data_IF_749653519235
#
_entry.id   IF_749653519235
#
_cell.length_a   1.000
_cell.length_b   1.000
_cell.length_c   1.000
_cell.angle_alpha   90.00
_cell.angle_beta   90.00
_cell.angle_gamma   90.00
#
_symmetry.space_group_name_H-M   'P 1'
#
loop_
_entity.id
_entity.type
_entity.pdbx_description
1 polymer ?
#
# COMPACT_ATOMS: atom_id res chain seq x y z
N UNK A 1 54.34 11.34 -33.57
CA UNK A 1 53.71 10.55 -34.15
C UNK A 1 52.23 11.37 -34.25
N UNK A 2 51.92 12.03 -35.03
CA UNK A 2 50.52 12.39 -35.00
C UNK A 2 49.62 11.91 -35.97
N UNK A 3 48.22 11.19 -35.49
CA UNK A 3 47.48 11.34 -36.30
C UNK A 3 45.76 12.10 -36.04
N UNK A 4 45.67 13.11 -36.66
CA UNK A 4 44.48 14.18 -37.16
C UNK A 4 43.98 13.73 -38.63
N UNK A 5 42.57 13.48 -38.36
CA UNK A 5 41.59 13.49 -39.97
C UNK A 5 40.34 14.13 -39.62
N UNK A 6 40.37 15.46 -39.67
CA UNK A 6 39.46 16.22 -40.13
C UNK A 6 39.32 15.70 -41.80
N UNK A 7 37.78 15.74 -42.31
CA UNK A 7 37.63 15.67 -43.22
C UNK A 7 35.91 16.30 -43.25
N UNK A 8 35.88 17.40 -43.98
CA UNK A 8 34.33 17.99 -44.16
C UNK A 8 33.94 17.66 -46.06
N UNK A 9 33.26 17.35 -46.14
CA UNK A 9 32.35 17.79 -47.41
C UNK A 9 31.25 17.42 -47.55
N UNK A 10 30.69 18.76 -48.36
CA UNK A 10 28.81 18.59 -48.90
C UNK A 10 28.74 18.13 -50.41
N UNK A 11 27.36 18.46 -50.91
CA UNK A 11 27.02 18.34 -51.70
C UNK A 11 26.11 17.07 -52.38
N UNK A 12 25.00 17.40 -53.40
CA UNK A 12 24.09 17.48 -53.39
C UNK A 12 22.32 17.10 -54.25
N UNK A 13 21.44 17.28 -53.70
CA UNK A 13 20.52 16.04 -54.77
C UNK A 13 20.13 16.63 -55.95
N UNK A 14 19.59 15.92 -56.67
CA UNK A 14 18.59 16.09 -57.40
C UNK A 14 17.79 15.85 -57.83
N UNK A 15 16.65 16.44 -58.34
CA UNK A 15 14.89 16.86 -57.92
C UNK A 15 14.94 16.11 -60.01
N UNK A 16 13.86 15.31 -59.77
CA UNK A 16 12.96 15.07 -61.33
C UNK A 16 13.12 13.92 -61.99
N UNK A 17 12.21 12.95 -62.36
CA UNK A 17 11.69 12.92 -63.76
C UNK A 17 9.97 12.13 -63.51
N UNK A 18 9.27 12.47 -64.02
CA UNK A 18 7.79 12.14 -64.33
C UNK A 18 7.99 10.97 -65.78
N UNK A 19 7.62 9.83 -66.06
CA UNK A 19 6.63 9.53 -66.74
C UNK A 19 5.66 7.97 -66.41
N UNK A 20 5.07 8.23 -66.72
CA UNK A 20 3.91 7.85 -67.73
C UNK A 20 3.37 6.34 -67.64
N UNK A 21 1.92 5.78 -67.71
CA UNK A 21 1.60 4.73 -67.62
C UNK A 21 0.10 4.71 -67.30
N UNK A 22 -0.70 5.41 -68.34
CA UNK A 22 -2.51 4.91 -68.37
C UNK A 22 -2.09 3.12 -68.38
N UNK A 23 -3.89 2.82 -67.20
CA UNK A 23 -3.99 1.13 -67.48
C UNK A 23 -5.52 1.44 -67.22
N UNK A 24 -6.49 1.92 -68.18
CA UNK A 24 -8.06 1.48 -67.80
C UNK A 24 -8.04 -0.02 -68.17
N UNK A 25 -8.94 -0.45 -67.80
CA UNK A 25 -9.84 -1.59 -68.28
C UNK A 25 -9.73 -3.03 -67.05
N UNK A 26 -10.81 -3.66 -66.50
CA UNK A 26 -11.74 -3.92 -66.72
C UNK A 26 -12.96 -4.12 -65.91
N UNK A 27 -13.94 -3.94 -65.92
CA UNK A 27 -15.47 -4.73 -65.39
C UNK A 27 -15.71 -5.87 -65.63
N UNK A 28 -15.18 -6.92 -64.53
CA UNK A 28 -15.89 -8.26 -64.96
C UNK A 28 -16.98 -8.31 -63.75
N UNK A 29 -17.86 -8.35 -64.06
CA UNK A 29 -19.61 -8.66 -63.08
C UNK A 29 -19.56 -10.26 -62.72
N UNK A 30 -19.08 -10.83 -61.79
CA UNK A 30 -19.42 -12.39 -61.45
C UNK A 30 -20.42 -12.43 -60.48
N UNK A 31 -21.66 -12.81 -60.50
CA UNK A 31 -22.84 -13.39 -59.96
C UNK A 31 -22.54 -14.44 -59.23
N UNK A 32 -22.94 -14.61 -58.29
CA UNK A 32 -23.43 -15.62 -57.63
C UNK A 32 -22.11 -16.69 -57.04
N UNK A 33 -21.99 -16.24 -55.73
CA UNK A 33 -22.32 -17.49 -54.89
C UNK A 33 -22.04 -17.76 -53.20
N UNK A 34 -23.88 -17.55 -52.44
CA UNK A 34 -24.02 -17.57 -51.12
C UNK A 34 -23.47 -18.60 -50.63
N UNK A 35 -22.13 -18.13 -49.49
CA UNK A 35 -22.20 -19.02 -48.70
C UNK A 35 -22.90 -18.58 -47.01
N UNK A 36 -23.33 -19.39 -46.51
CA UNK A 36 -23.93 -19.64 -45.17
C UNK A 36 -22.56 -19.61 -44.41
N UNK A 37 -22.22 -18.49 -43.75
CA UNK A 37 -21.48 -18.43 -42.35
C UNK A 37 -21.89 -19.19 -41.55
N UNK A 38 -20.75 -19.95 -40.75
CA UNK A 38 -21.04 -20.68 -39.46
C UNK A 38 -21.18 -20.05 -38.59
N UNK A 39 -21.67 -20.09 -37.65
CA UNK A 39 -21.66 -18.84 -36.14
C UNK A 39 -20.49 -19.55 -35.28
N UNK A 40 -19.89 -18.65 -34.83
CA UNK A 40 -18.75 -18.53 -34.03
C UNK A 40 -19.42 -19.28 -32.68
N UNK A 41 -17.78 -20.36 -32.27
CA UNK A 41 -17.91 -20.91 -30.85
C UNK A 41 -18.31 -19.90 -30.10
N UNK A 42 -19.06 -20.20 -29.21
CA UNK A 42 -19.79 -20.04 -27.89
C UNK A 42 -18.63 -19.16 -27.13
N UNK A 43 -17.82 -17.95 -26.79
CA UNK A 43 -17.55 -17.42 -26.24
C UNK A 43 -18.17 -17.73 -24.20
N UNK A 44 -17.84 -19.03 -23.87
CA UNK A 44 -17.84 -19.15 -22.56
C UNK A 44 -17.53 -18.21 -21.70
N UNK A 45 -18.28 -17.44 -20.95
CA UNK A 45 -18.26 -16.34 -20.08
C UNK A 45 -17.29 -16.76 -18.66
N UNK A 46 -16.36 -15.61 -18.52
CA UNK A 46 -15.51 -16.19 -17.21
C UNK A 46 -16.27 -16.18 -16.07
N UNK A 47 -15.30 -17.18 -15.70
CA UNK A 47 -16.45 -17.74 -14.01
C UNK A 47 -15.62 -16.86 -12.99
N UNK A 48 -17.30 -15.78 -12.75
CA UNK A 48 -16.97 -15.04 -11.60
C UNK A 48 -16.22 -15.52 -10.30
N UNK A 49 -15.27 -15.02 -9.88
CA UNK A 49 -14.13 -15.44 -8.73
C UNK A 49 -15.09 -14.51 -7.98
N UNK A 50 -15.89 -15.32 -7.31
CA UNK A 50 -16.45 -13.90 -6.06
C UNK A 50 -15.28 -13.13 -5.55
N UNK A 51 -15.93 -11.89 -5.63
CA UNK A 51 -15.01 -10.80 -4.75
C UNK A 51 -15.74 -11.01 -3.20
N UNK A 52 -14.88 -10.13 -2.50
CA UNK A 52 -15.23 -10.23 -1.44
C UNK A 52 -16.77 -9.05 -1.33
N UNK A 53 -17.10 -9.24 -0.06
CA UNK A 53 -18.80 -8.63 -0.23
C UNK A 53 -18.26 -6.88 -0.24
N UNK A 54 -19.33 -6.11 -0.99
CA UNK A 54 -19.35 -4.88 -1.30
C UNK A 54 -19.20 -4.03 -0.16
N UNK A 55 -19.09 -3.05 0.20
CA UNK A 55 -18.89 -2.28 1.53
C UNK A 55 -20.48 -1.51 1.36
N UNK A 56 -20.78 -1.33 2.48
CA UNK A 56 -22.36 -1.14 2.76
C UNK A 56 -22.72 0.20 1.94
N UNK A 57 -22.91 0.79 1.56
CA UNK A 57 -23.46 2.33 0.97
C UNK A 57 -23.81 3.07 1.61
N UNK A 58 -23.44 3.98 1.29
CA UNK A 58 -23.34 5.72 2.46
C UNK A 58 -24.40 5.97 2.79
N UNK A 59 -25.36 5.19 2.60
CA UNK A 59 -26.85 6.00 3.73
C UNK A 59 -27.24 5.30 4.89
N UNK A 60 -26.80 4.43 5.05
CA UNK A 60 -27.52 3.34 6.19
C UNK A 60 -26.17 2.57 6.86
N UNK A 61 -25.24 3.62 7.27
CA UNK A 61 -24.61 3.58 8.03
C UNK A 61 -25.35 3.22 9.52
N UNK A 62 -25.15 2.06 10.30
CA UNK A 62 -25.91 2.38 11.80
C UNK A 62 -24.64 2.79 12.32
N UNK A 63 -26.24 4.26 13.04
CA UNK A 63 -25.26 5.08 14.26
C UNK A 63 -24.63 4.37 15.61
N UNK A 64 -23.50 4.67 15.84
CA UNK A 64 -22.62 3.95 16.76
C UNK A 64 -23.94 3.62 18.02
N UNK A 65 -24.04 2.30 17.97
CA UNK A 65 -24.54 1.84 19.38
C UNK A 65 -24.19 2.30 20.52
N UNK A 66 -24.57 2.91 21.06
CA UNK A 66 -24.39 2.95 22.76
C UNK A 66 -23.74 2.29 23.20
N UNK A 67 -22.88 1.38 24.15
CA UNK A 67 -22.52 0.41 24.75
C UNK A 67 -23.26 -0.51 25.86
N UNK A 68 -23.91 -1.39 25.84
CA UNK A 68 -25.08 -1.56 26.97
C UNK A 68 -24.35 -1.15 28.30
N UNK A 69 -25.14 -0.53 28.91
CA UNK A 69 -25.15 0.11 30.38
C UNK A 69 -24.30 -1.68 31.08
N UNK A 70 -23.33 -1.15 31.56
CA UNK A 70 -22.57 -2.56 32.44
C UNK A 70 -23.75 -2.44 33.61
N UNK A 71 -24.24 -3.44 34.01
CA UNK A 71 -24.78 -4.05 35.20
C UNK A 71 -23.60 -4.41 36.28
N UNK A 72 -23.35 -3.40 37.52
CA UNK A 72 -22.74 -3.29 37.67
C UNK A 72 -21.73 -4.81 38.83
N UNK A 73 -21.86 -5.44 38.26
CA UNK A 73 -21.56 -7.13 38.98
C UNK A 73 -20.58 -7.53 37.88
N UNK A 74 -19.66 -7.00 37.54
CA UNK A 74 -18.28 -7.91 37.12
C UNK A 74 -17.15 -8.20 38.28
N UNK A 75 -17.17 -9.59 38.30
CA UNK A 75 -16.18 -9.64 39.48
C UNK A 75 -14.97 -9.19 39.36
N UNK A 76 -14.11 -8.72 40.20
CA UNK A 76 -12.56 -7.83 39.86
C UNK A 76 -11.44 -8.93 38.99
N UNK A 77 -11.29 -8.10 38.52
CA UNK A 77 -9.93 -9.18 37.65
C UNK A 77 -8.62 -9.57 38.78
N UNK A 78 -8.69 -10.99 39.04
CA UNK A 78 -7.08 -11.29 39.77
C UNK A 78 -6.03 -10.55 39.75
N UNK A 79 -5.83 -10.00 40.84
CA UNK A 79 -4.57 -9.02 41.03
C UNK A 79 -3.29 -9.84 40.49
N UNK A 80 -3.14 -10.20 39.54
CA UNK A 80 -1.82 -11.15 38.73
C UNK A 80 -0.63 -9.67 38.86
N UNK A 81 0.43 -9.62 39.45
CA UNK A 81 1.32 -8.46 40.05
C UNK A 81 2.08 -8.57 38.75
N UNK A 82 2.14 -6.85 38.55
CA UNK A 82 2.66 -6.19 37.21
C UNK A 82 4.38 -7.09 36.73
N UNK A 83 4.04 -7.65 35.77
CA UNK A 83 5.58 -7.78 34.78
C UNK A 83 6.14 -7.02 35.18
N UNK A 84 7.50 -8.33 35.48
CA UNK A 84 8.98 -7.39 36.09
C UNK A 84 9.02 -6.50 34.32
N UNK A 85 9.52 -5.13 34.64
CA UNK A 85 10.20 -4.32 33.30
C UNK A 85 11.09 -4.72 32.46
N UNK A 86 10.65 -5.96 31.44
CA UNK A 86 11.45 -6.26 30.41
C UNK A 86 12.40 -4.85 30.08
N UNK A 87 13.74 -4.64 29.80
CA UNK A 87 14.34 -3.89 29.63
C UNK A 87 14.12 -2.66 28.95
N UNK A 88 13.31 -1.78 29.17
CA UNK A 88 13.13 -0.45 28.18
C UNK A 88 14.20 -0.33 27.71
N UNK A 89 13.99 -0.53 25.91
CA UNK A 89 14.68 0.39 24.99
C UNK A 89 14.43 2.13 25.48
N UNK A 90 15.84 2.71 25.99
CA UNK A 90 16.22 3.82 25.87
C UNK A 90 15.54 4.63 25.00
N UNK A 91 14.98 5.40 24.83
CA UNK A 91 14.63 6.18 23.14
C UNK A 91 15.88 7.26 23.02
N UNK A 92 16.51 6.00 21.87
CA UNK A 92 17.28 6.24 20.90
C UNK A 92 17.50 7.45 20.57
N UNK A 93 16.91 9.18 20.57
CA UNK A 93 16.82 10.09 20.05
C UNK A 93 18.47 9.99 19.55
N UNK A 94 18.28 10.08 18.43
CA UNK A 94 19.50 10.12 17.06
C UNK A 94 20.04 11.44 17.07
N UNK A 95 20.98 11.59 18.07
CA UNK A 95 21.82 12.73 17.87
C UNK A 95 22.19 13.55 16.68
N UNK A 96 21.51 14.48 15.96
CA UNK A 96 22.39 14.73 14.76
C UNK A 96 21.90 15.76 14.02
N UNK A 97 20.31 15.93 13.73
CA UNK A 97 19.43 16.49 12.44
C UNK A 97 18.49 16.95 13.14
N UNK A 98 18.00 18.30 12.88
CA UNK A 98 17.08 18.89 13.66
C UNK A 98 15.78 18.13 12.81
N UNK A 99 14.54 18.25 13.45
CA UNK A 99 13.36 17.05 13.21
C UNK A 99 12.80 18.43 12.37
N UNK A 100 12.27 17.87 11.07
CA UNK A 100 11.51 18.25 10.33
C UNK A 100 10.38 18.50 10.45
N UNK A 101 9.56 19.27 10.09
CA UNK A 101 7.87 19.35 10.07
C UNK A 101 7.43 18.28 9.51
N UNK A 102 8.09 17.77 8.11
CA UNK A 102 7.28 17.07 7.87
C UNK A 102 7.68 15.31 8.25
N UNK A 103 8.79 15.06 9.10
CA UNK A 103 9.56 14.21 9.98
C UNK A 103 8.11 14.03 11.06
N UNK A 104 7.95 15.15 11.87
CA UNK A 104 6.77 15.33 12.59
C UNK A 104 5.52 14.53 12.39
N UNK A 105 5.06 15.65 10.85
CA UNK A 105 3.96 14.91 10.56
C UNK A 105 3.58 13.34 9.97
N UNK A 106 4.75 12.57 9.44
CA UNK A 106 5.02 11.23 8.77
C UNK A 106 4.54 10.96 10.56
N UNK A 107 4.90 10.76 11.77
CA UNK A 107 5.08 10.39 13.02
C UNK A 107 3.36 10.40 13.42
N UNK A 108 2.78 11.81 13.51
CA UNK A 108 1.57 11.60 13.44
C UNK A 108 0.38 11.15 12.63
N UNK A 109 0.61 10.82 11.10
CA UNK A 109 -0.05 10.56 10.87
C UNK A 109 0.28 8.56 10.79
N UNK A 110 1.41 8.09 11.19
CA UNK A 110 1.47 7.20 11.79
C UNK A 110 0.64 6.63 12.90
N UNK A 111 1.06 7.22 13.99
CA UNK A 111 0.09 7.36 15.29
C UNK A 111 -1.73 7.63 15.06
N UNK A 112 -1.90 8.12 13.87
CA UNK A 112 -3.27 8.21 13.45
C UNK A 112 -3.96 6.43 13.17
N UNK A 113 -2.86 6.24 11.99
CA UNK A 113 -2.98 4.98 11.29
C UNK A 113 -2.84 3.80 12.97
N UNK A 114 -2.06 3.95 13.19
CA UNK A 114 -1.46 3.19 14.54
C UNK A 114 -3.09 2.32 15.01
N UNK A 115 -3.37 3.61 15.53
CA UNK A 115 -4.99 3.69 16.85
C UNK A 115 -6.17 3.33 15.82
N UNK A 116 -6.39 3.44 14.29
CA UNK A 116 -6.97 3.12 13.87
C UNK A 116 -6.96 1.50 13.54
N UNK A 117 -5.70 1.00 13.16
CA UNK A 117 -5.81 -0.14 13.23
C UNK A 117 -6.27 -1.10 14.58
N UNK A 118 -6.03 -0.02 15.65
CA UNK A 118 -6.59 -1.10 16.90
C UNK A 118 -7.69 -1.10 17.36
N UNK A 119 -8.64 0.03 16.77
CA UNK A 119 -9.97 0.84 16.52
C UNK A 119 -10.64 -0.57 15.48
N UNK A 120 -9.85 -0.64 14.79
CA UNK A 120 -10.15 -2.27 13.42
C UNK A 120 -10.46 -2.92 14.41
N UNK A 121 -9.26 -3.45 14.90
CA UNK A 121 -9.28 -4.89 15.58
C UNK A 121 -10.55 -4.79 16.63
N UNK A 122 -10.79 -4.04 17.57
CA UNK A 122 -11.85 -3.96 18.50
C UNK A 122 -13.37 -4.05 18.09
N UNK A 123 -13.48 -3.51 16.85
CA UNK A 123 -14.80 -3.67 15.99
C UNK A 123 -14.80 -5.43 15.58
N UNK A 124 -13.51 -6.32 15.25
CA UNK A 124 -13.82 -7.18 14.47
C UNK A 124 -12.72 -8.28 15.41
N UNK A 125 -13.38 -8.53 16.47
CA UNK A 125 -12.85 -9.45 17.19
C UNK A 125 -11.39 -9.71 17.68
N UNK A 126 -10.91 -8.37 17.72
CA UNK A 126 -9.18 -8.45 17.67
C UNK A 126 -8.50 -9.07 16.72
N UNK A 127 -8.95 -9.38 15.61
CA UNK A 127 -8.63 -9.29 13.94
C UNK A 127 -8.29 -8.37 13.40
N UNK A 128 -7.15 -8.09 12.58
CA UNK A 128 -5.99 -7.29 11.71
C UNK A 128 -6.89 -7.24 10.66
N UNK A 129 -6.63 -6.21 9.85
CA UNK A 129 -7.43 -6.21 8.80
C UNK A 129 -6.85 -6.86 7.73
N UNK A 130 -7.46 -7.08 6.78
CA UNK A 130 -6.47 -7.99 5.69
C UNK A 130 -5.64 -7.02 4.85
N UNK A 131 -4.50 -7.64 4.39
CA UNK A 131 -3.14 -6.98 4.22
C UNK A 131 -3.37 -6.42 3.49
N UNK A 132 -3.86 -7.05 1.99
CA UNK A 132 -3.73 -6.56 0.44
C UNK A 132 -5.04 -5.50 0.22
N UNK A 133 -5.63 -5.08 1.43
CA UNK A 133 -6.76 -3.64 1.34
C UNK A 133 -6.71 -3.73 2.77
N UNK A 134 -5.48 -3.22 3.62
CA UNK A 134 -5.67 -2.73 5.08
C UNK A 134 -6.08 -1.03 5.18
N UNK A 135 -5.74 -0.40 4.44
CA UNK A 135 -5.75 1.35 3.79
C UNK A 135 -7.40 1.17 3.42
N UNK A 136 -7.80 0.46 3.00
CA UNK A 136 -9.60 0.53 2.68
C UNK A 136 -10.06 0.03 3.33
N UNK A 137 -9.56 -1.09 4.45
CA UNK A 137 -10.21 -1.28 5.54
C UNK A 137 -10.36 -0.10 6.54
N UNK A 138 -9.34 0.38 6.73
CA UNK A 138 -9.10 1.77 8.26
C UNK A 138 -10.29 2.84 7.63
N UNK A 139 -10.95 2.96 6.01
CA UNK A 139 -11.58 4.35 5.78
C UNK A 139 -12.87 4.53 6.93
N UNK A 140 -13.40 3.68 7.53
CA UNK A 140 -14.44 4.35 8.77
C UNK A 140 -13.59 5.21 9.66
N UNK A 141 -12.54 4.71 9.98
CA UNK A 141 -12.05 5.10 11.16
C UNK A 141 -10.78 6.49 10.95
N UNK A 142 -10.88 6.17 9.77
CA UNK A 142 -9.23 7.71 8.86
C UNK A 142 -10.19 8.26 8.56
N UNK A 143 -10.36 9.42 8.61
CA UNK A 143 -11.70 11.09 8.08
C UNK A 143 -11.07 11.06 7.11
N UNK A 144 -9.84 11.28 6.75
CA UNK A 144 -8.62 12.11 5.80
C UNK A 144 -7.59 11.33 4.93
N UNK A 145 -7.65 11.42 3.66
CA UNK A 145 -6.71 10.66 2.84
C UNK A 145 -5.47 10.72 3.02
N UNK A 146 -4.87 12.14 3.70
CA UNK A 146 -3.64 12.51 3.91
C UNK A 146 -2.97 11.52 5.15
N UNK A 147 -3.59 11.01 6.02
CA UNK A 147 -3.00 10.03 7.16
C UNK A 147 -2.55 9.15 6.30
N UNK A 148 -2.45 8.63 5.31
CA UNK A 148 -2.51 7.58 4.33
C UNK A 148 -0.74 7.57 3.45
N UNK A 149 -0.23 9.18 3.40
CA UNK A 149 0.58 9.26 2.72
C UNK A 149 1.95 10.04 3.60
N UNK A 150 2.83 10.00 3.54
CA UNK A 150 3.97 10.40 3.89
C UNK A 150 4.56 11.98 3.76
N UNK A 151 4.89 13.23 4.12
CA UNK A 151 4.72 13.89 3.48
C UNK A 151 6.42 14.39 2.80
N UNK A 152 7.42 13.51 3.52
CA UNK A 152 8.50 13.13 2.90
C UNK A 152 8.79 11.99 2.09
N UNK A 153 7.41 11.25 1.81
CA UNK A 153 7.85 10.08 0.09
C UNK A 153 7.22 11.20 -0.93
N UNK A 154 8.50 10.90 -1.93
CA UNK A 154 8.93 11.59 -3.29
C UNK A 154 7.35 11.12 -4.30
N UNK A 155 6.42 12.45 -4.76
CA UNK A 155 6.28 12.69 -4.80
C UNK A 155 4.71 12.88 -4.32
N UNK A 156 4.30 12.97 -2.98
CA UNK A 156 3.62 13.22 -1.91
C UNK A 156 2.63 12.11 -1.81
N UNK A 157 2.40 10.88 -2.39
CA UNK A 157 1.92 9.76 -2.54
C UNK A 157 2.28 8.92 -1.76
N UNK A 158 1.47 8.71 -1.16
CA UNK A 158 1.38 6.50 0.05
C UNK A 158 2.85 6.83 0.85
N UNK A 159 2.92 6.60 1.62
CA UNK A 159 4.44 6.86 2.79
C UNK A 159 4.48 5.23 3.61
N UNK A 160 3.02 4.47 3.44
CA UNK A 160 3.17 3.09 4.43
C UNK A 160 2.59 2.06 3.91
N UNK A 161 3.34 0.97 4.63
CA UNK A 161 3.21 -0.14 4.20
C UNK A 161 2.53 -0.60 5.67
N UNK A 162 1.64 -2.07 5.62
CA UNK A 162 1.25 -2.76 6.32
C UNK A 162 2.79 -4.71 6.62
N UNK A 163 2.40 -4.83 7.45
CA UNK A 163 3.06 -6.10 7.43
C UNK A 163 2.27 -7.44 7.39
N UNK A 164 2.41 -7.52 6.16
CA UNK A 164 1.82 -8.90 4.98
C UNK A 164 1.44 -10.18 6.76
N UNK A 165 2.39 -10.74 7.06
CA UNK A 165 1.80 -12.03 8.03
C UNK A 165 0.92 -11.26 8.96
N UNK A 166 0.67 -9.85 9.08
CA UNK A 166 -0.35 -9.74 9.95
C UNK A 166 -1.76 -10.12 9.67
N UNK A 167 -2.26 -9.88 8.61
CA UNK A 167 -3.13 -9.66 7.38
C UNK A 167 -4.19 -10.78 8.18
N UNK A 168 -5.10 -10.17 8.77
CA UNK A 168 -6.09 -11.09 9.03
C UNK A 168 -6.18 -12.05 10.58
N UNK A 169 -4.98 -11.76 10.80
CA UNK A 169 -4.41 -12.48 12.69
C UNK A 169 -5.15 -11.71 13.61
N UNK A 170 -5.76 -12.63 14.62
CA UNK A 170 -5.78 -11.99 15.81
C UNK A 170 -5.07 -11.37 16.63
N UNK A 171 -4.68 -10.58 17.01
CA UNK A 171 -3.84 -10.05 18.19
C UNK A 171 -3.25 -10.99 19.40
N UNK A 172 -4.34 -11.10 19.68
CA UNK A 172 -4.27 -12.67 20.65
C UNK A 172 -3.35 -13.77 20.54
N UNK A 173 -3.32 -14.04 18.78
CA UNK A 173 -2.44 -14.88 18.57
C UNK A 173 -0.59 -14.98 18.54
N UNK A 174 -0.65 -13.25 18.34
CA UNK A 174 0.11 -12.96 17.89
C UNK A 174 1.26 -12.75 19.58
N UNK A 175 2.85 -13.27 19.58
CA UNK A 175 3.70 -13.25 20.44
C UNK A 175 4.20 -11.94 20.83
N UNK A 176 4.57 -11.51 21.90
CA UNK A 176 4.94 -10.18 22.21
C UNK A 176 4.42 -9.17 21.22
N UNK A 177 2.90 -8.80 21.30
CA UNK A 177 2.65 -7.97 20.31
C UNK A 177 3.07 -6.46 20.36
N UNK A 178 3.94 -6.06 21.37
CA UNK A 178 4.59 -4.59 21.81
C UNK A 178 6.03 -4.45 20.98
N UNK A 179 6.33 -5.95 21.11
CA UNK A 179 7.89 -6.18 19.70
C UNK A 179 7.59 -6.08 18.09
N UNK A 180 6.22 -6.20 17.98
CA UNK A 180 6.19 -6.77 16.28
C UNK A 180 5.51 -5.28 15.48
N UNK A 181 6.63 -5.31 14.66
CA UNK A 181 5.88 -4.00 14.06
C UNK A 181 4.94 -4.24 12.80
N UNK A 182 3.66 -3.46 12.81
CA UNK A 182 2.76 -3.67 12.42
C UNK A 182 2.57 -2.62 11.34
N UNK A 183 2.87 -1.40 11.03
CA UNK A 183 2.92 -0.51 10.16
C UNK A 183 4.44 -0.44 9.80
N UNK A 184 5.04 0.56 8.65
CA UNK A 184 6.10 0.99 8.08
C UNK A 184 6.22 2.08 7.35
N UNK A 185 6.98 2.73 7.26
CA UNK A 185 7.28 3.78 6.16
C UNK A 185 8.26 2.89 4.91
N UNK A 186 7.62 2.72 3.58
CA UNK A 186 7.74 1.84 2.63
C UNK A 186 8.49 2.98 1.36
N UNK A 187 9.47 2.24 0.81
CA UNK A 187 10.01 2.87 -0.86
C UNK A 187 8.77 2.68 -1.60
N UNK A 188 7.81 2.04 -1.81
CA UNK A 188 7.20 1.42 -2.49
C UNK A 188 6.02 2.36 -2.52
N UNK A 189 4.85 2.63 -3.60
CA UNK A 189 4.12 3.48 -4.05
C UNK A 189 2.53 2.84 -4.46
N UNK A 190 1.64 3.21 -3.35
CA UNK A 190 -0.15 2.31 -3.75
C UNK A 190 -0.52 2.42 -2.66
N UNK A 191 -1.29 2.42 -2.73
CA UNK A 191 -2.58 2.33 -1.71
C UNK A 191 -2.64 1.25 -1.16
N UNK A 192 -2.58 0.56 0.10
CA UNK A 192 -3.10 -1.10 0.96
C UNK A 192 -1.27 -1.60 0.26
N UNK A 193 -0.42 -1.17 0.36
CA UNK A 193 0.74 -2.03 0.17
C UNK A 193 1.19 -2.60 1.78
N UNK A 194 1.19 -3.83 1.29
CA UNK A 194 1.84 -4.64 2.25
C UNK A 194 3.05 -6.06 2.22
N UNK A 195 4.18 -5.77 2.73
CA UNK A 195 5.24 -6.89 2.15
C UNK A 195 5.76 -6.77 3.92
N UNK A 196 6.88 -7.97 4.04
CA UNK A 196 7.87 -8.42 5.60
C UNK A 196 8.74 -7.32 5.41
N UNK A 197 8.54 -6.24 4.91
CA UNK A 197 9.58 -5.33 5.45
C UNK A 197 10.56 -5.09 4.59
N UNK A 198 10.29 -5.97 3.23
CA UNK A 198 11.14 -5.80 2.00
C UNK A 198 11.71 -3.60 1.60
N UNK A 199 9.84 -3.41 1.44
CA UNK A 199 10.32 -1.93 0.97
C UNK A 199 10.95 -1.51 2.26
N UNK A 200 10.99 -1.33 3.54
CA UNK A 200 11.84 -0.70 4.30
C UNK A 200 12.18 0.47 3.81
N UNK A 201 12.45 1.74 4.19
CA UNK A 201 13.00 2.86 4.20
C UNK A 201 13.46 3.54 5.32
N UNK A 202 14.81 3.12 5.67
CA UNK A 202 15.45 3.90 6.82
C UNK A 202 16.28 5.33 6.95
N UNK A 203 16.20 6.41 5.51
CA UNK A 203 16.47 7.01 5.51
C UNK A 203 15.91 8.23 4.48
N UNK A 204 14.65 7.82 4.85
CA UNK A 204 13.25 8.88 4.34
C UNK A 204 13.41 10.18 5.14
N UNK A 205 14.00 10.46 6.48
CA UNK A 205 14.15 11.85 7.30
C UNK A 205 15.28 11.86 7.31
N UNK A 206 16.23 11.55 6.65
CA UNK A 206 17.76 11.47 6.85
C UNK A 206 18.20 10.30 6.83
N UNK A 207 18.56 10.05 8.23
CA UNK A 207 18.86 8.39 8.58
C UNK A 207 18.26 7.85 9.34
N UNK A 208 16.88 7.85 9.63
CA UNK A 208 15.55 7.01 9.93
C UNK A 208 14.93 6.89 9.27
N UNK A 209 13.77 6.18 9.54
CA UNK A 209 12.68 6.27 9.58
C UNK A 209 11.39 5.12 10.92
N UNK A 210 10.55 5.57 10.27
CA UNK A 210 9.35 5.04 11.46
C UNK A 210 8.33 4.11 11.33
N UNK A 211 8.35 3.50 12.32
CA UNK A 211 7.49 2.06 13.02
C UNK A 211 6.15 2.50 13.69
N UNK A 212 5.09 1.77 13.61
CA UNK A 212 4.68 1.44 14.32
C UNK A 212 4.52 0.16 14.76
N UNK A 213 4.32 -0.52 15.97
CA UNK A 213 4.28 -1.87 16.73
C UNK A 213 2.71 -1.88 16.98
N UNK A 214 2.36 -3.41 17.12
CA UNK A 214 1.25 -3.67 17.01
C UNK A 214 0.37 -3.28 18.68
N UNK A 215 1.30 -2.70 19.41
CA UNK A 215 0.89 -2.26 20.82
C UNK A 215 0.49 -0.64 20.52
N UNK A 216 0.32 -0.32 18.96
CA UNK A 216 0.33 1.23 18.42
C UNK A 216 1.17 1.83 18.79
N UNK A 217 1.77 2.10 19.47
CA UNK A 217 3.64 2.98 19.92
C UNK A 217 3.99 3.18 18.46
N UNK A 218 4.67 4.43 18.13
CA UNK A 218 5.46 4.93 17.08
C UNK A 218 6.82 4.83 17.90
N UNK A 219 7.98 4.67 16.68
CA UNK A 219 9.24 4.37 16.85
C UNK A 219 10.13 5.49 15.67
N UNK A 220 11.17 5.40 15.69
CA UNK A 220 12.03 5.74 15.08
C UNK A 220 13.01 4.51 15.04
N UNK A 221 13.57 4.40 13.18
CA UNK A 221 14.60 3.21 13.76
C UNK A 221 15.37 3.37 12.73
N UNK A 222 16.75 3.39 13.03
CA UNK A 222 17.86 4.24 11.75
C UNK A 222 18.10 3.18 11.18
N UNK A 223 17.62 1.73 11.24
CA UNK A 223 17.94 0.66 10.64
C UNK A 223 17.06 -0.38 10.46
N UNK A 224 16.75 -1.47 9.60
CA UNK A 224 15.77 -2.00 9.34
C UNK A 224 15.68 -2.79 10.85
N UNK A 225 14.09 -2.99 10.95
CA UNK A 225 13.97 -3.51 12.17
C UNK A 225 13.06 -5.56 11.56
N UNK A 226 13.65 -5.95 12.99
CA UNK A 226 13.30 -7.53 12.69
C UNK A 226 11.42 -7.51 12.48
N UNK A 227 11.42 -7.96 11.14
CA UNK A 227 10.03 -8.40 10.94
C UNK A 227 9.34 -9.43 11.47
N UNK A 228 10.45 -10.83 12.13
CA UNK A 228 10.01 -12.14 12.12
C UNK A 228 9.20 -12.29 12.81
N UNK A 229 7.88 -13.02 12.84
CA UNK A 229 7.03 -13.37 13.82
C UNK A 229 7.61 -14.47 14.58
N UNK A 230 8.07 -14.34 15.68
CA UNK A 230 8.00 -15.32 16.86
C UNK A 230 6.86 -16.13 16.89
N UNK A 231 7.00 -17.57 17.12
CA UNK A 231 6.20 -18.18 17.50
C UNK A 231 6.76 -19.19 19.01
#
# INVERSE_FOLDING_TARGET
MPNRCLFRTTAPMPALRCAGGLLVATLLLCAGCTRPAAPPPDSGAPTEVGGPPLPPQRGNAPQPVPPPASDGNAPAPPTSAPPRPHATAKPIFPTGEPETRDTMLCQENLKYLGMAMLMYAQDYEERLPPADRWGTALRPYVRDEKFFHCPDAPGGRYGYAFHRQLGGKRISEIWQPESVVMLFETKRRGADVADNGESWVGARHGNFGHVVYLDGRVATSPTRPDFRLRR
#
